data_IF_436814490704
#
_entry.id   IF_436814490704
#
_cell.length_a   1.000
_cell.length_b   1.000
_cell.length_c   1.000
_cell.angle_alpha   90.00
_cell.angle_beta   90.00
_cell.angle_gamma   90.00
#
_symmetry.space_group_name_H-M   'P 1'
#
loop_
_entity.id
_entity.type
_entity.pdbx_description
1 polymer ?
#
# COMPACT_ATOMS: atom_id res chain seq x y z
N UNK A 1 -38.03 -67.46 -9.23
CA UNK A 1 -37.07 -67.84 -8.90
C UNK A 1 -35.92 -66.54 -8.66
N UNK A 2 -35.58 -66.21 -7.18
CA UNK A 2 -34.63 -65.30 -7.10
C UNK A 2 -33.28 -65.77 -7.10
N UNK A 3 -32.28 -65.18 -7.74
CA UNK A 3 -31.09 -64.99 -7.54
C UNK A 3 -30.32 -63.74 -7.50
N UNK A 4 -29.16 -63.98 -6.22
CA UNK A 4 -29.07 -62.52 -6.05
C UNK A 4 -27.72 -61.84 -7.04
N UNK A 5 -26.73 -61.04 -6.75
CA UNK A 5 -25.79 -60.18 -7.25
C UNK A 5 -25.23 -59.37 -6.26
N UNK A 6 -23.90 -60.31 -5.69
CA UNK A 6 -23.00 -59.80 -5.29
C UNK A 6 -22.38 -58.53 -5.14
N UNK A 7 -21.99 -57.73 -4.55
CA UNK A 7 -21.60 -56.19 -4.86
C UNK A 7 -19.93 -56.23 -5.12
N UNK A 8 -19.71 -55.60 -5.84
CA UNK A 8 -18.06 -55.54 -6.82
C UNK A 8 -17.53 -54.50 -5.67
N UNK A 9 -16.23 -54.66 -5.23
CA UNK A 9 -15.37 -53.60 -4.29
C UNK A 9 -14.98 -52.54 -5.10
N UNK A 10 -14.12 -51.78 -4.33
CA UNK A 10 -14.07 -50.16 -5.48
C UNK A 10 -12.00 -50.34 -5.38
N UNK A 11 -12.01 -49.80 -6.41
CA UNK A 11 -10.63 -49.99 -7.41
C UNK A 11 -9.73 -49.38 -6.15
N UNK A 12 -8.17 -49.55 -6.21
CA UNK A 12 -7.22 -49.55 -5.79
C UNK A 12 -6.50 -47.80 -6.00
N UNK A 13 -5.62 -47.49 -4.95
CA UNK A 13 -4.72 -46.03 -5.51
C UNK A 13 -3.90 -46.10 -6.31
N UNK A 14 -3.04 -44.82 -6.81
CA UNK A 14 -2.28 -44.57 -7.35
C UNK A 14 -0.67 -44.94 -6.97
N UNK A 15 0.43 -45.26 -7.88
CA UNK A 15 1.78 -45.36 -7.23
C UNK A 15 1.92 -43.88 -7.20
N UNK A 16 3.38 -44.32 -6.35
CA UNK A 16 4.47 -43.32 -6.21
C UNK A 16 5.69 -43.39 -7.55
N UNK A 17 6.35 -42.58 -8.08
CA UNK A 17 7.39 -42.92 -8.94
C UNK A 17 8.83 -43.03 -8.16
N UNK A 18 9.55 -43.93 -8.62
CA UNK A 18 10.89 -44.51 -7.70
C UNK A 18 12.25 -43.57 -7.69
N UNK A 19 12.72 -43.50 -6.68
CA UNK A 19 14.61 -43.04 -6.77
C UNK A 19 15.45 -43.83 -7.26
N UNK A 20 16.10 -43.10 -8.02
CA UNK A 20 16.83 -44.00 -8.13
C UNK A 20 18.16 -44.21 -7.57
N UNK A 21 18.88 -45.36 -7.22
CA UNK A 21 20.41 -45.22 -6.19
C UNK A 21 20.93 -46.83 -6.91
N UNK A 22 22.18 -46.39 -7.07
CA UNK A 22 22.70 -48.00 -7.37
C UNK A 22 23.96 -48.31 -6.72
N UNK A 23 23.94 -49.58 -5.40
CA UNK A 23 24.94 -50.53 -5.62
C UNK A 23 26.37 -49.57 -5.16
N UNK A 24 26.90 -50.43 -4.23
CA UNK A 24 27.12 -51.71 -3.10
C UNK A 24 28.34 -51.35 -1.96
N UNK A 25 28.63 -52.07 -1.07
CA UNK A 25 28.07 -53.26 -0.62
C UNK A 25 28.27 -53.63 1.00
N UNK A 26 27.00 -54.22 1.76
CA UNK A 26 27.30 -55.08 2.46
C UNK A 26 28.29 -55.46 3.25
N UNK A 27 28.38 -56.10 4.83
CA UNK A 27 29.44 -56.19 5.59
C UNK A 27 28.09 -56.70 7.30
N UNK A 28 28.14 -57.86 7.11
CA UNK A 28 26.69 -58.50 8.09
C UNK A 28 28.51 -58.40 9.50
N UNK A 29 27.60 -58.86 10.64
CA UNK A 29 26.41 -59.06 11.55
C UNK A 29 26.72 -59.21 12.94
N UNK A 30 26.11 -59.65 13.92
CA UNK A 30 26.32 -60.33 15.58
C UNK A 30 26.32 -59.21 16.36
N UNK A 31 24.85 -59.34 17.36
CA UNK A 31 25.02 -58.74 18.18
C UNK A 31 25.05 -59.97 19.52
N UNK A 32 25.61 -59.84 20.50
CA UNK A 32 25.00 -60.44 21.66
C UNK A 32 25.66 -60.16 22.66
N UNK A 33 24.63 -60.39 24.04
CA UNK A 33 25.15 -59.39 25.54
C UNK A 33 25.50 -60.09 26.61
N UNK A 34 26.03 -59.01 27.25
CA UNK A 34 26.04 -59.28 28.46
C UNK A 34 27.36 -60.29 29.36
N UNK A 35 27.89 -59.42 30.40
CA UNK A 35 27.91 -59.91 31.55
C UNK A 35 28.45 -58.86 32.44
N UNK A 36 28.23 -58.56 33.79
CA UNK A 36 29.16 -58.11 34.65
C UNK A 36 28.96 -58.80 36.33
N UNK A 37 29.87 -59.02 37.05
CA UNK A 37 30.79 -58.02 37.70
C UNK A 37 32.46 -58.18 38.38
N UNK A 38 32.88 -57.13 38.66
CA UNK A 38 33.94 -57.07 39.96
C UNK A 38 33.96 -55.80 40.93
N UNK A 39 34.54 -55.72 42.03
CA UNK A 39 34.39 -54.70 42.56
C UNK A 39 35.72 -54.46 43.43
N UNK A 40 36.20 -53.63 43.51
CA UNK A 40 38.14 -53.08 44.16
C UNK A 40 37.83 -51.64 44.95
N UNK A 41 37.90 -51.81 46.20
CA UNK A 41 37.52 -50.46 46.66
C UNK A 41 38.69 -49.34 47.41
N UNK A 42 38.85 -48.37 47.24
CA UNK A 42 40.29 -47.41 47.67
C UNK A 42 40.23 -45.89 47.72
N UNK A 43 39.64 -45.86 49.29
CA UNK A 43 40.13 -44.42 49.82
C UNK A 43 39.59 -43.01 49.58
N UNK A 44 39.13 -41.90 50.63
CA UNK A 44 38.70 -40.86 50.36
C UNK A 44 39.53 -39.78 50.29
N UNK A 45 39.66 -38.79 49.25
CA UNK A 45 39.96 -37.05 49.39
C UNK A 45 38.99 -36.29 49.19
N UNK A 46 38.67 -35.38 50.38
CA UNK A 46 37.26 -34.72 49.96
C UNK A 46 38.55 -33.02 49.71
N UNK A 47 38.10 -32.20 48.56
CA UNK A 47 39.13 -30.75 48.64
C UNK A 47 37.85 -30.02 47.57
N UNK A 48 37.83 -28.94 47.69
CA UNK A 48 37.83 -28.41 46.59
C UNK A 48 36.55 -28.29 45.65
N UNK A 49 35.11 -27.70 45.25
CA UNK A 49 34.26 -27.76 44.56
C UNK A 49 34.52 -26.29 43.90
N UNK A 50 35.11 -25.91 42.62
CA UNK A 50 35.17 -24.86 42.03
C UNK A 50 33.57 -24.11 41.77
N UNK A 51 34.14 -22.88 42.18
CA UNK A 51 32.39 -21.84 42.34
C UNK A 51 31.76 -21.94 41.00
N UNK A 52 30.65 -21.67 41.25
CA UNK A 52 29.54 -21.16 40.08
C UNK A 52 30.05 -20.05 39.59
N UNK A 53 30.43 -20.23 37.95
CA UNK A 53 30.75 -19.01 37.15
C UNK A 53 29.45 -18.66 37.12
N UNK A 54 29.12 -17.37 37.67
CA UNK A 54 27.73 -16.52 37.26
C UNK A 54 27.73 -16.25 35.67
N UNK A 55 26.83 -16.34 35.05
CA UNK A 55 26.94 -15.35 34.02
C UNK A 55 26.96 -14.43 33.56
N UNK A 56 28.49 -14.27 32.90
CA UNK A 56 28.96 -13.13 32.37
C UNK A 56 27.42 -11.81 32.02
N UNK A 57 26.74 -11.24 32.60
CA UNK A 57 26.23 -10.25 31.68
C UNK A 57 26.66 -9.91 30.23
N UNK A 58 26.00 -9.80 29.60
CA UNK A 58 26.43 -9.58 28.00
C UNK A 58 26.86 -7.97 28.00
N UNK A 59 28.09 -7.66 28.11
CA UNK A 59 28.76 -6.56 28.61
C UNK A 59 28.14 -5.36 26.64
N UNK A 60 26.89 -4.54 27.33
CA UNK A 60 26.44 -3.78 26.18
C UNK A 60 27.35 -3.01 25.58
N UNK A 61 28.02 -3.10 24.13
CA UNK A 61 28.71 -2.94 23.26
C UNK A 61 28.98 -1.02 23.99
N UNK A 62 30.04 -0.35 23.75
CA UNK A 62 29.94 1.22 24.51
C UNK A 62 29.18 1.75 23.25
N UNK A 63 28.46 2.86 23.95
CA UNK A 63 28.04 3.58 22.82
C UNK A 63 28.88 4.34 22.38
N UNK A 64 28.63 4.67 20.65
CA UNK A 64 29.61 5.15 19.62
C UNK A 64 29.08 6.27 19.16
N UNK A 65 27.72 6.70 19.86
CA UNK A 65 27.94 8.57 19.24
C UNK A 65 27.46 9.27 19.86
N UNK A 66 29.07 10.10 19.78
CA UNK A 66 28.90 11.55 20.33
C UNK A 66 27.78 12.66 20.31
N UNK A 67 27.72 13.65 21.80
CA UNK A 67 26.82 14.87 21.27
C UNK A 67 26.99 15.19 19.90
N UNK A 68 25.53 15.24 19.66
CA UNK A 68 26.01 16.60 18.27
C UNK A 68 26.03 18.53 18.90
N UNK A 69 27.33 18.83 18.14
CA UNK A 69 27.08 19.96 18.50
C UNK A 69 26.12 21.17 17.77
N UNK A 70 26.09 22.00 19.39
CA UNK A 70 25.09 23.14 18.22
C UNK A 70 25.38 23.47 17.02
N UNK A 71 24.16 23.82 16.88
CA UNK A 71 24.40 23.93 15.48
C UNK A 71 23.75 25.22 15.04
N UNK A 72 24.18 26.57 14.24
CA UNK A 72 24.32 27.84 14.08
C UNK A 72 23.86 27.63 12.60
N UNK A 73 23.61 26.88 12.05
CA UNK A 73 23.16 27.01 9.98
C UNK A 73 21.70 26.77 10.79
N UNK A 74 20.94 27.87 9.49
CA UNK A 74 19.43 27.87 9.78
C UNK A 74 18.55 26.91 9.47
N UNK A 75 17.53 26.17 10.57
CA UNK A 75 16.83 24.99 10.92
C UNK A 75 15.64 25.20 9.39
N UNK A 76 15.30 24.65 8.82
CA UNK A 76 14.18 24.55 8.13
C UNK A 76 12.43 24.91 9.01
N UNK A 77 12.10 25.96 8.54
CA UNK A 77 10.80 27.02 9.01
C UNK A 77 9.70 25.83 8.56
N UNK A 78 9.57 24.77 8.17
CA UNK A 78 8.61 24.02 7.54
C UNK A 78 8.27 22.46 8.50
N UNK A 79 6.92 22.48 9.39
CA UNK A 79 6.73 21.44 10.01
C UNK A 79 6.89 19.82 9.38
N UNK A 80 7.22 18.87 9.89
CA UNK A 80 7.92 17.92 9.24
C UNK A 80 6.68 16.91 10.04
N UNK A 81 5.96 16.37 8.33
CA UNK A 81 4.23 15.58 8.80
C UNK A 81 4.59 14.61 7.79
N UNK A 82 3.34 13.62 7.95
CA UNK A 82 2.97 12.39 6.63
C UNK A 82 2.09 13.21 6.11
N UNK A 83 2.37 13.43 4.80
CA UNK A 83 1.24 13.76 4.24
C UNK A 83 0.45 12.61 3.12
N UNK A 84 -0.92 12.64 3.23
CA UNK A 84 -1.55 11.83 2.39
C UNK A 84 -0.89 11.47 0.82
N UNK A 85 -1.06 12.19 -0.18
CA UNK A 85 -0.37 11.67 -0.85
C UNK A 85 1.14 10.43 -1.22
N UNK A 86 1.97 10.45 0.21
CA UNK A 86 2.71 9.67 0.44
C UNK A 86 2.29 8.90 1.39
N UNK A 87 0.71 8.28 1.76
CA UNK A 87 0.21 7.31 2.33
C UNK A 87 -0.10 6.17 1.51
N UNK A 88 -0.03 5.07 1.97
CA UNK A 88 -0.96 3.75 1.20
C UNK A 88 -2.46 4.19 1.91
N UNK A 89 -3.49 4.34 0.77
CA UNK A 89 -5.13 4.51 0.81
C UNK A 89 -5.53 3.81 1.73
N UNK A 90 -5.36 2.75 2.70
CA UNK A 90 -5.35 2.16 4.03
C UNK A 90 -5.08 3.04 5.58
N UNK A 91 -3.96 4.06 5.14
CA UNK A 91 -3.70 4.96 6.26
C UNK A 91 -4.64 5.52 6.24
N UNK A 92 -5.43 6.35 7.64
CA UNK A 92 -5.72 6.97 8.29
C UNK A 92 -4.96 7.82 9.08
N UNK A 93 -4.42 8.93 8.47
CA UNK A 93 -3.74 9.77 9.18
C UNK A 93 -4.36 10.78 10.13
N UNK A 94 -4.54 11.08 12.29
CA UNK A 94 -5.03 11.64 13.04
C UNK A 94 -4.27 12.52 13.60
N UNK A 95 -4.49 13.76 14.19
CA UNK A 95 -3.78 14.30 14.99
C UNK A 95 -2.63 15.53 13.92
N UNK A 96 -3.05 15.81 12.93
CA UNK A 96 -1.83 16.48 11.46
C UNK A 96 -0.82 15.89 11.24
N UNK A 97 -1.28 14.46 11.03
CA UNK A 97 -0.42 13.44 10.44
C UNK A 97 0.29 12.37 11.20
N UNK A 98 0.30 13.25 12.56
CA UNK A 98 1.11 12.23 13.96
C UNK A 98 0.88 11.33 14.47
N UNK A 99 -0.68 10.76 14.16
CA UNK A 99 -0.61 9.01 14.77
C UNK A 99 -1.75 8.68 13.52
N UNK A 100 -0.96 7.55 13.34
CA UNK A 100 -1.31 6.88 11.95
C UNK A 100 -1.82 5.24 12.16
N UNK A 101 -3.26 5.01 11.82
CA UNK A 101 -4.42 4.06 12.10
C UNK A 101 -4.24 3.33 10.63
N UNK A 102 -4.32 1.87 10.30
CA UNK A 102 -4.20 1.46 9.54
C UNK A 102 -6.25 1.01 9.00
N UNK A 103 -6.60 1.02 8.12
CA UNK A 103 -7.84 0.16 8.07
C UNK A 103 -8.04 -1.48 7.84
N UNK A 104 -8.74 -1.90 8.97
CA UNK A 104 -8.67 -3.08 8.78
C UNK A 104 -9.70 -3.75 8.50
N UNK A 105 -11.03 -3.43 8.39
CA UNK A 105 -12.47 -4.05 7.83
C UNK A 105 -12.27 -4.39 6.39
N UNK A 106 -13.23 -5.27 6.36
CA UNK A 106 -13.60 -6.00 4.76
C UNK A 106 -12.29 -6.68 3.93
N UNK A 107 -11.21 -7.25 5.09
CA UNK A 107 -9.66 -7.53 4.04
C UNK A 107 -8.96 -6.59 4.23
N UNK A 108 -8.66 -5.54 4.64
CA UNK A 108 -7.81 -4.67 4.62
C UNK A 108 -6.55 -4.97 5.95
N UNK A 109 -7.28 -5.77 6.94
CA UNK A 109 -6.38 -6.08 7.35
C UNK A 109 -5.09 -7.24 7.27
N UNK A 110 -4.99 -7.58 5.99
CA UNK A 110 -4.32 -8.27 5.58
C UNK A 110 -3.01 -7.52 4.82
N UNK A 111 -3.76 -5.83 4.47
CA UNK A 111 -2.75 -5.16 3.21
C UNK A 111 -2.03 -4.74 4.44
N UNK A 112 -0.51 -4.44 4.01
CA UNK A 112 0.49 -3.33 4.74
C UNK A 112 -0.11 -1.94 4.44
N UNK A 113 0.05 -0.96 5.57
CA UNK A 113 0.19 0.25 5.23
C UNK A 113 1.78 0.74 4.77
N UNK A 114 1.56 1.73 4.55
CA UNK A 114 2.67 2.62 4.26
C UNK A 114 2.69 3.89 4.04
N UNK A 115 3.37 4.41 4.70
CA UNK A 115 3.45 6.27 5.16
C UNK A 115 4.63 6.57 5.20
N UNK A 116 5.60 7.65 4.54
CA UNK A 116 6.88 8.24 4.40
C UNK A 116 6.85 10.01 4.41
N UNK A 117 7.42 10.57 5.29
CA UNK A 117 7.13 11.96 5.29
C UNK A 117 7.71 13.09 4.60
N UNK A 118 7.12 14.42 4.56
CA UNK A 118 7.38 15.46 3.56
C UNK A 118 8.64 16.10 3.35
N UNK A 119 9.76 15.52 4.57
CA UNK A 119 11.13 16.27 4.76
C UNK A 119 12.10 14.89 4.30
N UNK A 120 12.50 15.09 3.34
CA UNK A 120 14.13 14.21 3.51
C UNK A 120 14.88 14.79 3.73
N UNK A 121 16.29 14.26 3.73
CA UNK A 121 17.78 14.65 4.19
C UNK A 121 18.69 13.94 3.49
N UNK A 122 19.49 14.72 3.07
CA UNK A 122 20.98 14.34 2.24
C UNK A 122 22.39 14.31 2.77
N UNK A 123 22.41 14.78 3.85
CA UNK A 123 23.56 15.15 4.84
C UNK A 123 23.37 14.87 6.22
N UNK A 124 24.23 14.84 7.23
CA UNK A 124 24.07 15.09 8.54
C UNK A 124 23.59 14.30 9.54
N UNK A 125 23.16 14.36 10.77
CA UNK A 125 22.67 13.32 11.36
C UNK A 125 21.49 13.48 12.42
N UNK A 126 20.37 12.74 12.02
CA UNK A 126 19.18 12.74 12.19
C UNK A 126 18.42 12.05 13.05
N UNK A 127 17.40 12.21 13.60
CA UNK A 127 16.41 11.02 14.01
C UNK A 127 15.36 11.86 14.36
N UNK A 128 14.48 10.46 13.99
CA UNK A 128 12.82 10.21 14.59
C UNK A 128 12.18 9.42 15.08
N UNK A 129 11.16 9.59 15.99
CA UNK A 129 10.83 7.98 16.81
C UNK A 129 9.58 7.71 15.95
N UNK A 130 8.86 6.23 16.33
CA UNK A 130 7.83 5.68 16.30
C UNK A 130 7.28 5.01 17.83
N UNK A 131 6.50 5.23 18.04
CA UNK A 131 5.68 5.07 19.23
C UNK A 131 4.81 3.86 19.14
N UNK A 132 4.61 3.09 19.57
CA UNK A 132 3.44 2.05 19.01
C UNK A 132 2.36 1.83 20.11
N UNK A 133 1.23 2.69 19.54
CA UNK A 133 0.28 2.57 20.74
C UNK A 133 -0.54 1.93 20.65
N UNK A 134 -0.91 1.03 19.36
CA UNK A 134 -2.33 -0.21 19.74
C UNK A 134 -1.25 -0.92 18.68
N UNK A 135 -1.50 -2.22 19.36
CA UNK A 135 -1.80 -3.70 18.85
C UNK A 135 -3.22 -4.19 18.48
N UNK A 136 -3.74 -4.10 17.29
CA UNK A 136 -5.01 -4.10 16.88
C UNK A 136 -4.85 -6.24 16.79
N UNK A 137 -6.12 -6.96 17.16
CA UNK A 137 -6.43 -8.04 16.45
C UNK A 137 -7.72 -8.30 15.90
N UNK A 138 -7.57 -8.01 14.50
CA UNK A 138 -8.80 -8.32 13.92
C UNK A 138 -9.37 -9.55 14.17
N UNK A 139 -10.75 -9.50 13.60
CA UNK A 139 -11.70 -11.25 13.82
C UNK A 139 -11.41 -11.89 12.38
N UNK A 140 -10.80 -12.81 12.67
CA UNK A 140 -10.70 -13.74 11.45
C UNK A 140 -12.41 -15.02 11.10
N UNK A 141 -13.05 -14.90 9.89
CA UNK A 141 -13.51 -15.43 9.65
C UNK A 141 -13.53 -17.29 10.34
N UNK A 142 -14.84 -17.87 11.00
CA UNK A 142 -14.03 -19.09 11.56
C UNK A 142 -14.51 -20.47 10.67
N UNK A 143 -14.19 -20.50 9.79
CA UNK A 143 -14.61 -21.18 8.46
C UNK A 143 -13.54 -21.48 7.62
N UNK A 144 -12.27 -20.91 7.06
CA UNK A 144 -11.55 -21.15 6.58
C UNK A 144 -10.73 -22.29 7.06
N UNK A 145 -11.07 -23.61 6.86
CA UNK A 145 -10.34 -24.62 7.20
C UNK A 145 -9.07 -25.37 5.94
N UNK A 146 -8.46 -24.46 5.07
CA UNK A 146 -7.46 -24.35 4.71
C UNK A 146 -6.37 -23.14 5.09
N UNK A 147 -7.17 -21.77 5.04
CA UNK A 147 -6.13 -20.51 5.10
C UNK A 147 -6.00 -20.24 7.08
N UNK A 148 -4.31 -20.48 6.87
CA UNK A 148 -4.73 -19.80 8.48
C UNK A 148 -3.94 -18.47 8.46
N UNK A 149 -4.14 -17.03 9.28
CA UNK A 149 -4.63 -15.98 8.71
C UNK A 149 -2.59 -16.06 8.60
N UNK A 150 -2.80 -14.84 7.74
CA UNK A 150 -1.55 -14.52 6.97
C UNK A 150 -0.60 -13.98 8.13
N UNK A 151 0.82 -14.49 7.95
CA UNK A 151 1.74 -13.97 8.98
C UNK A 151 3.18 -13.39 8.60
N UNK A 152 3.38 -11.99 8.92
CA UNK A 152 3.08 -11.64 10.71
C UNK A 152 1.47 -11.03 10.46
N UNK A 153 0.76 -11.71 11.37
CA UNK A 153 -0.18 -10.34 11.43
C UNK A 153 -0.22 -9.32 11.75
N UNK A 154 0.74 -9.07 12.70
CA UNK A 154 1.11 -7.80 13.09
C UNK A 154 2.35 -7.23 12.73
N UNK A 155 2.61 -6.25 12.55
CA UNK A 155 3.99 -5.73 11.63
C UNK A 155 4.37 -4.15 11.54
N UNK A 156 5.51 -3.90 12.12
CA UNK A 156 6.28 -2.67 12.03
C UNK A 156 7.02 -2.62 11.22
N UNK A 157 7.48 -1.82 10.40
CA UNK A 157 8.52 -1.20 9.49
C UNK A 157 8.93 0.10 9.75
N UNK A 158 10.19 0.36 10.31
CA UNK A 158 10.85 1.80 10.34
C UNK A 158 11.85 2.04 9.67
N UNK A 159 12.22 3.10 9.10
CA UNK A 159 13.48 3.41 8.10
C UNK A 159 13.20 4.66 7.15
N UNK A 160 13.84 4.04 6.14
CA UNK A 160 14.42 5.50 5.25
C UNK A 160 13.79 4.91 3.38
N UNK A 161 13.53 5.69 2.84
CA UNK A 161 13.41 5.29 1.29
C UNK A 161 13.63 6.65 0.64
N UNK A 162 14.16 6.49 -0.80
CA UNK A 162 13.85 7.81 -2.24
C UNK A 162 12.41 8.40 -1.97
N UNK A 163 12.15 9.42 -2.51
CA UNK A 163 11.20 9.81 -2.88
C UNK A 163 10.32 9.02 -4.06
N UNK A 164 10.77 8.45 -4.93
CA UNK A 164 10.41 8.21 -6.02
C UNK A 164 10.03 6.56 -5.84
N UNK A 165 10.86 5.75 -4.30
CA UNK A 165 10.56 4.67 -4.17
C UNK A 165 9.02 4.50 -3.79
N UNK A 166 8.74 2.82 -4.07
CA UNK A 166 7.75 2.09 -3.69
C UNK A 166 7.35 2.40 -2.40
N UNK A 167 5.74 2.91 -2.06
CA UNK A 167 5.54 2.79 -0.41
C UNK A 167 5.74 1.72 0.35
N UNK A 168 6.39 0.71 0.23
CA UNK A 168 6.52 -0.35 0.55
C UNK A 168 7.96 -0.67 0.97
N UNK A 169 8.39 -0.71 2.28
CA UNK A 169 9.93 -0.71 2.74
C UNK A 169 10.56 -2.34 1.95
N UNK A 170 11.47 -2.10 1.49
CA UNK A 170 12.47 -3.87 1.70
C UNK A 170 12.08 -4.20 0.02
N UNK A 171 10.94 -3.38 -0.79
CA UNK A 171 10.46 -4.25 -1.87
C UNK A 171 11.00 -4.00 -2.76
N UNK A 172 12.36 -2.72 -2.75
CA UNK A 172 13.31 -1.72 -3.97
C UNK A 172 14.38 -1.60 -3.04
N UNK A 173 15.42 -1.33 -4.37
CA UNK A 173 16.87 -0.99 -3.74
C UNK A 173 16.65 0.79 -4.13
N UNK A 174 15.73 1.08 -3.07
CA UNK A 174 15.83 2.68 -2.83
C UNK A 174 15.20 2.54 -1.61
N UNK A 175 15.12 1.52 -0.51
CA UNK A 175 15.09 1.75 0.74
C UNK A 175 15.53 0.88 1.68
N UNK A 176 15.69 1.17 3.17
CA UNK A 176 16.04 0.43 4.03
C UNK A 176 15.68 0.24 5.14
N UNK A 177 15.32 -0.86 5.81
CA UNK A 177 14.24 -0.68 7.24
C UNK A 177 14.71 -2.12 7.98
N UNK A 178 14.66 -1.35 9.24
CA UNK A 178 14.39 -2.57 10.30
C UNK A 178 12.81 -3.05 10.85
N UNK A 179 12.66 -4.15 10.98
CA UNK A 179 11.21 -4.77 11.19
C UNK A 179 10.83 -5.03 12.67
N UNK A 180 9.91 -4.97 13.36
CA UNK A 180 9.65 -5.54 14.63
C UNK A 180 9.73 -6.92 15.12
N UNK A 181 10.04 -7.82 13.94
CA UNK A 181 10.26 -9.16 13.99
C UNK A 181 12.08 -9.19 14.65
N UNK A 182 12.85 -8.20 14.07
CA UNK A 182 14.02 -8.04 14.68
C UNK A 182 15.32 -7.96 13.29
N UNK A 183 14.42 -7.99 11.86
CA UNK A 183 15.73 -7.82 11.03
C UNK A 183 15.74 -6.48 10.25
N UNK A 184 17.10 -6.64 9.93
CA UNK A 184 17.04 -5.17 8.73
C UNK A 184 17.12 -5.85 7.90
N UNK A 185 16.32 -5.19 6.67
CA UNK A 185 16.50 -5.30 5.57
C UNK A 185 17.07 -4.20 4.13
N UNK A 186 18.18 -4.43 3.37
CA UNK A 186 18.70 -3.48 2.54
C UNK A 186 18.66 -4.14 1.36
N UNK A 187 18.82 -3.70 0.30
CA UNK A 187 19.84 -4.53 -0.94
C UNK A 187 18.25 -5.89 -1.25
N UNK A 188 17.08 -5.18 -0.89
CA UNK A 188 16.10 -7.04 -1.07
C UNK A 188 17.08 -8.01 -0.03
N UNK A 189 18.18 -7.67 0.93
CA UNK A 189 18.34 -8.45 1.79
C UNK A 189 17.64 -8.78 3.34
N UNK A 190 17.48 -9.78 3.53
CA UNK A 190 16.95 -9.72 5.26
C UNK A 190 18.11 -10.55 5.86
N UNK A 191 18.90 -9.42 7.14
CA UNK A 191 19.33 -10.30 7.96
C UNK A 191 18.67 -9.88 9.79
N UNK A 192 19.23 -10.57 10.41
CA UNK A 192 18.71 -10.33 11.86
C UNK A 192 19.71 -9.32 12.69
N UNK A 193 19.29 -8.37 12.06
CA UNK A 193 20.14 -7.03 13.10
C UNK A 193 20.14 -6.23 14.17
N UNK A 194 18.51 -6.66 14.63
CA UNK A 194 18.22 -6.13 15.83
C UNK A 194 16.67 -6.74 16.70
N UNK A 195 17.10 -5.82 17.41
CA UNK A 195 16.27 -6.95 18.78
C UNK A 195 15.05 -6.47 18.42
N UNK A 196 13.83 -7.36 19.02
CA UNK A 196 11.84 -7.37 18.57
C UNK A 196 11.57 -5.94 19.57
N UNK A 197 10.76 -5.28 18.55
CA UNK A 197 9.94 -4.27 19.65
C UNK A 197 8.47 -4.44 19.28
N UNK A 198 7.83 -3.67 20.18
CA UNK A 198 6.11 -4.05 19.81
C UNK A 198 5.53 -2.99 20.51
N UNK A 199 3.90 -3.33 21.25
CA UNK A 199 3.33 -2.27 21.87
C UNK A 199 3.93 -1.59 23.37
N UNK A 200 2.97 -0.04 23.19
CA UNK A 200 3.64 0.79 24.39
C UNK A 200 5.46 1.50 24.16
N UNK A 201 6.34 0.81 23.59
CA UNK A 201 7.54 1.16 23.10
C UNK A 201 7.62 1.95 22.22
N UNK A 202 9.10 3.25 22.17
CA UNK A 202 8.84 4.05 21.74
C UNK A 202 10.61 3.66 20.65
N UNK A 203 10.41 3.43 19.51
CA UNK A 203 11.49 3.26 18.40
C UNK A 203 12.06 4.12 17.71
N UNK A 204 13.21 5.07 18.61
CA UNK A 204 13.65 5.64 17.40
C UNK A 204 15.09 5.80 16.16
N UNK A 205 14.74 6.13 15.29
CA UNK A 205 15.32 5.51 13.91
C UNK A 205 16.36 6.72 13.60
N UNK A 206 18.01 6.56 14.15
CA UNK A 206 19.10 7.42 13.77
C UNK A 206 19.50 7.16 12.44
N UNK A 207 19.41 8.03 11.58
CA UNK A 207 20.09 8.61 10.03
C UNK A 207 21.48 9.00 10.51
N UNK A 208 22.75 8.92 10.15
CA UNK A 208 23.66 9.24 9.87
C UNK A 208 24.54 9.47 8.68
N UNK A 209 24.33 10.62 8.46
CA UNK A 209 25.23 10.79 6.80
C UNK A 209 25.91 11.95 7.19
N UNK A 210 26.63 12.47 8.35
CA UNK A 210 28.00 13.36 8.93
C UNK A 210 29.05 12.23 8.50
N UNK A 211 29.88 12.52 7.36
CA UNK A 211 31.03 11.82 7.22
C UNK A 211 32.44 11.96 7.95
N UNK A 212 31.88 12.79 8.78
CA UNK A 212 32.75 13.44 10.29
C UNK A 212 32.60 12.52 11.58
N UNK A 213 31.38 11.34 11.62
CA UNK A 213 30.87 10.81 12.54
C UNK A 213 31.57 9.56 12.56
N UNK A 214 32.40 8.95 13.27
CA UNK A 214 32.48 7.49 13.36
C UNK A 214 31.53 6.44 12.63
N UNK A 215 30.58 7.13 12.82
CA UNK A 215 29.41 5.79 12.31
C UNK A 215 28.62 6.36 11.30
N UNK A 216 29.66 7.36 10.20
CA UNK A 216 29.08 8.15 8.36
C UNK A 216 28.74 6.69 8.15
N UNK A 217 27.11 7.26 7.25
CA UNK A 217 26.43 6.80 6.45
C UNK A 217 25.95 5.13 7.18
N UNK A 218 25.40 5.26 8.27
CA UNK A 218 24.82 4.53 8.40
C UNK A 218 23.50 4.57 9.08
N UNK A 219 22.59 3.54 9.18
CA UNK A 219 21.02 3.60 10.49
C UNK A 219 21.09 3.09 11.40
N UNK A 220 20.65 3.22 12.41
CA UNK A 220 20.75 2.79 13.41
C UNK A 220 19.53 2.78 14.69
N UNK A 221 18.60 1.15 15.57
CA UNK A 221 17.31 1.83 16.42
C UNK A 221 18.15 2.19 17.50
N UNK A 222 17.15 2.90 18.33
CA UNK A 222 17.08 2.85 20.20
C UNK A 222 15.65 2.26 20.69
N UNK A 223 15.34 1.73 21.23
CA UNK A 223 14.09 1.26 21.68
C UNK A 223 13.89 1.84 23.15
N UNK A 224 13.01 2.97 23.72
CA UNK A 224 13.02 3.48 24.86
C UNK A 224 14.23 4.33 25.25
N UNK A 225 15.25 4.72 24.17
CA UNK A 225 16.82 5.37 24.62
C UNK A 225 17.86 4.11 24.61
N UNK A 226 17.09 2.74 24.82
CA UNK A 226 18.28 1.79 24.64
C UNK A 226 18.87 1.28 22.96
N UNK A 227 20.43 1.80 22.92
CA UNK A 227 20.15 0.84 21.54
C UNK A 227 19.97 -0.65 21.41
N UNK A 228 19.23 -0.72 20.19
CA UNK A 228 19.05 -2.26 20.02
C UNK A 228 19.66 -3.13 18.45
N UNK A 229 20.09 -1.91 17.74
CA UNK A 229 21.20 -2.69 16.52
C UNK A 229 22.83 -2.05 16.61
N UNK A 230 23.81 -2.71 16.68
CA UNK A 230 24.53 -1.91 15.96
C UNK A 230 24.42 -1.01 14.82
N UNK A 231 25.45 0.27 14.17
CA UNK A 231 25.07 1.36 12.84
C UNK A 231 24.91 0.05 11.87
N UNK A 232 24.08 0.19 11.15
CA UNK A 232 23.90 -0.50 9.75
C UNK A 232 24.45 -0.09 8.87
N UNK A 233 25.54 -0.13 7.81
CA UNK A 233 25.55 0.19 6.65
C UNK A 233 24.76 0.45 5.52
N UNK A 234 24.69 2.13 5.21
CA UNK A 234 23.72 2.17 3.88
C UNK A 234 24.09 1.62 2.57
N UNK A 235 23.28 1.04 1.89
CA UNK A 235 24.16 0.57 0.70
C UNK A 235 24.29 1.99 -0.33
N UNK A 236 25.48 1.80 -1.23
CA UNK A 236 26.34 2.77 -1.57
C UNK A 236 25.34 3.55 -2.48
N UNK A 237 24.11 2.96 -3.15
CA UNK A 237 23.55 3.47 -4.03
C UNK A 237 22.42 4.28 -3.60
N UNK A 238 22.79 4.77 -1.96
CA UNK A 238 21.20 5.30 -1.23
C UNK A 238 22.11 6.73 -1.06
N UNK A 239 24.03 6.62 -0.95
CA UNK A 239 24.57 7.86 -0.61
C UNK A 239 24.30 8.64 -1.38
N UNK A 240 24.28 10.13 -0.78
CA UNK A 240 24.09 10.96 -1.62
C UNK A 240 22.47 11.53 -1.85
N UNK A 241 21.99 10.48 -2.36
CA UNK A 241 20.37 10.42 -2.39
C UNK A 241 19.70 11.63 -1.07
N UNK A 242 18.59 11.79 -1.40
CA UNK A 242 17.63 12.16 -0.48
C UNK A 242 17.13 11.03 0.33
N UNK A 243 17.23 10.88 1.50
CA UNK A 243 16.39 10.16 2.14
C UNK A 243 15.21 10.58 2.94
N UNK A 244 13.96 10.06 2.84
CA UNK A 244 12.34 10.32 4.05
C UNK A 244 12.69 9.43 4.90
N UNK A 245 12.31 9.60 6.14
CA UNK A 245 11.60 8.82 7.19
C UNK A 245 10.13 8.11 6.50
N UNK A 246 10.18 6.83 6.61
CA UNK A 246 9.27 6.16 6.45
C UNK A 246 8.58 5.06 6.86
N UNK A 247 7.52 4.43 7.40
CA UNK A 247 7.21 3.67 8.11
C UNK A 247 6.13 2.81 7.18
N UNK A 248 6.32 1.78 7.32
CA UNK A 248 5.15 0.45 7.27
C UNK A 248 4.42 -0.03 7.94
N UNK A 249 3.18 -0.74 8.51
CA UNK A 249 2.56 -1.48 9.62
C UNK A 249 1.85 -1.89 8.67
N UNK A 250 0.86 -2.70 9.87
CA UNK A 250 -0.06 -3.82 9.63
C UNK A 250 -0.90 -4.10 10.95
N UNK A 251 -1.92 -3.71 11.35
CA UNK A 251 -2.60 -4.36 12.24
C UNK A 251 -2.15 -3.18 13.61
N UNK A 252 -1.40 -1.96 13.74
CA UNK A 252 -0.73 -1.40 14.30
C UNK A 252 -1.17 -0.15 14.08
N UNK A 253 -1.70 0.66 15.65
CA UNK A 253 -1.86 2.27 15.26
C UNK A 253 -0.62 2.49 16.18
N UNK A 254 0.18 3.84 15.23
CA UNK A 254 1.44 4.21 15.71
C UNK A 254 1.18 5.49 15.97
N UNK A 255 2.42 6.44 16.91
CA UNK A 255 2.48 7.72 16.63
C UNK A 255 3.72 8.15 16.15
N UNK A 256 3.75 8.66 15.13
CA UNK A 256 5.09 9.26 14.77
C UNK A 256 5.56 10.46 15.09
N UNK A 257 6.67 11.16 15.48
CA UNK A 257 7.21 12.19 16.26
C UNK A 257 8.57 12.55 15.57
N UNK A 258 8.64 13.67 15.02
CA UNK A 258 9.74 14.23 14.41
C UNK A 258 10.24 15.05 15.33
N UNK A 259 10.00 15.51 16.78
CA UNK A 259 10.09 16.47 17.35
C UNK A 259 9.38 17.61 17.55
N UNK A 260 9.91 18.70 18.08
CA UNK A 260 11.32 19.08 18.41
C UNK A 260 11.69 18.46 19.60
N UNK A 261 10.80 17.92 20.68
CA UNK A 261 11.04 17.15 21.95
C UNK A 261 11.42 15.39 21.49
N UNK A 262 12.37 14.73 21.92
CA UNK A 262 12.17 13.28 22.04
C UNK A 262 11.06 12.90 22.67
N UNK A 263 10.68 11.61 22.90
CA UNK A 263 9.72 11.01 23.47
C UNK A 263 10.33 10.26 24.62
N UNK A 264 11.77 9.55 23.74
CA UNK A 264 12.72 8.84 24.62
C UNK A 264 13.71 9.34 24.87
N UNK A 265 14.14 10.14 25.79
CA UNK A 265 16.25 10.48 25.71
C UNK A 265 17.18 9.35 25.13
N UNK A 266 17.87 9.51 24.69
CA UNK A 266 18.89 8.93 24.02
C UNK A 266 20.42 9.00 25.13
N UNK A 267 20.73 7.92 24.75
CA UNK A 267 22.58 8.39 25.35
C UNK A 267 23.08 10.14 25.02
N UNK A 268 22.73 10.12 24.06
CA UNK A 268 23.72 11.18 23.61
C UNK A 268 22.51 11.93 23.19
N UNK A 269 22.65 13.74 22.81
CA UNK A 269 22.18 14.56 21.89
C UNK A 269 22.30 14.28 20.87
N UNK A 270 21.01 14.03 19.98
CA UNK A 270 20.69 14.10 18.69
C UNK A 270 19.90 14.78 18.30
N UNK A 271 19.89 15.84 17.26
CA UNK A 271 19.23 16.40 16.30
C UNK A 271 18.07 15.71 15.93
N UNK A 272 16.61 16.47 16.20
CA UNK A 272 15.35 15.76 15.88
C UNK A 272 14.92 15.86 14.12
N UNK A 273 13.86 14.99 14.10
CA UNK A 273 13.94 15.43 12.12
C UNK A 273 13.24 16.56 12.16
N UNK A 274 12.02 17.12 13.16
CA UNK A 274 11.84 18.82 13.06
C UNK A 274 12.72 20.08 13.12
N UNK A 275 13.84 19.62 13.65
CA UNK A 275 15.19 20.45 13.35
C UNK A 275 16.53 20.49 12.45
N UNK A 276 15.75 20.08 11.79
CA UNK A 276 16.63 19.42 9.99
C UNK A 276 16.85 20.73 9.99
N UNK A 277 18.83 20.87 9.65
CA UNK A 277 18.82 22.27 8.77
C UNK A 277 18.83 21.85 7.18
N UNK A 278 17.92 23.47 6.98
CA UNK A 278 17.66 24.21 5.39
C UNK A 278 18.76 23.14 4.45
N UNK A 279 19.92 23.80 4.68
CA UNK A 279 20.84 23.49 3.56
C UNK A 279 21.10 21.56 3.75
N UNK A 280 20.85 20.88 4.56
CA UNK A 280 20.93 19.46 4.41
C UNK A 280 19.59 18.82 4.35
N UNK A 281 18.55 19.28 3.59
CA UNK A 281 17.13 19.29 3.59
C UNK A 281 16.52 18.89 1.92
N UNK A 282 15.44 18.51 1.86
CA UNK A 282 14.92 18.25 0.43
C UNK A 282 13.71 18.01 0.86
N UNK A 283 12.78 18.81 0.55
CA UNK A 283 10.93 18.87 0.29
C UNK A 283 11.16 17.91 -0.47
N UNK A 284 9.87 17.30 -0.21
CA UNK A 284 8.84 16.26 -1.55
C UNK A 284 8.33 17.03 -2.46
N UNK A 285 8.57 16.92 -3.49
CA UNK A 285 7.81 17.37 -4.87
C UNK A 285 6.85 17.19 -4.72
N UNK A 286 5.88 18.39 -4.06
CA UNK A 286 4.27 17.56 -3.99
C UNK A 286 3.84 17.34 -5.64
N UNK A 287 3.08 16.36 -5.29
CA UNK A 287 2.14 16.70 -6.84
C UNK A 287 1.25 17.44 -6.86
N UNK A 288 1.11 18.43 -7.73
CA UNK A 288 0.47 19.50 -7.60
C UNK A 288 -0.54 19.08 -8.03
N UNK A 289 -1.71 20.09 -6.64
CA UNK A 289 -3.22 20.37 -6.64
C UNK A 289 -3.19 21.03 -8.04
N UNK A 290 -4.57 21.07 -8.58
CA UNK A 290 -4.47 22.00 -9.90
C UNK A 290 -4.08 23.24 -9.02
N UNK A 291 -4.31 24.28 -10.59
CA UNK A 291 -4.07 26.12 -10.22
C UNK A 291 -5.22 26.50 -9.67
N UNK A 292 -6.40 25.94 -9.61
CA UNK A 292 -7.30 26.64 -8.46
C UNK A 292 -7.68 25.65 -7.52
N UNK A 293 -6.60 24.42 -6.83
CA UNK A 293 -6.22 24.18 -5.60
C UNK A 293 -7.44 22.77 -5.77
N UNK A 294 -8.25 22.43 -6.59
CA UNK A 294 -8.50 21.33 -7.00
C UNK A 294 -7.44 19.71 -6.76
N UNK A 295 -8.21 18.70 -6.89
CA UNK A 295 -7.47 17.62 -7.23
C UNK A 295 -8.25 16.43 -8.55
N UNK A 296 -7.60 15.90 -8.97
CA UNK A 296 -8.58 15.64 -10.51
C UNK A 296 -8.34 13.98 -10.29
N UNK A 297 -9.68 13.58 -11.04
CA UNK A 297 -10.30 12.42 -11.01
C UNK A 297 -10.38 12.04 -11.79
N UNK A 298 -9.92 10.84 -12.79
CA UNK A 298 -9.96 11.04 -14.25
C UNK A 298 -10.32 9.63 -13.81
N UNK A 299 -11.41 9.43 -15.10
CA UNK A 299 -11.91 7.96 -15.90
C UNK A 299 -11.94 7.60 -17.17
N UNK A 300 -10.84 7.30 -17.14
CA UNK A 300 -10.43 6.69 -18.63
C UNK A 300 -11.56 5.65 -19.41
N UNK A 301 -11.73 6.20 -20.59
CA UNK A 301 -12.70 5.77 -21.32
C UNK A 301 -11.62 5.36 -22.55
N UNK A 302 -11.81 3.68 -23.04
CA UNK A 302 -11.14 3.44 -23.85
C UNK A 302 -11.79 2.10 -23.99
N UNK A 303 -11.37 1.03 -25.37
CA UNK A 303 -12.36 0.34 -25.51
C UNK A 303 -11.44 -1.22 -24.64
N UNK A 304 -12.07 -2.31 -24.56
CA UNK A 304 -11.51 -3.45 -24.12
C UNK A 304 -10.37 -3.85 -25.06
N UNK A 305 -9.57 -4.74 -24.27
CA UNK A 305 -7.83 -5.30 -25.04
C UNK A 305 -7.10 -4.22 -26.18
N UNK A 306 -7.99 -2.50 -26.49
CA UNK A 306 -7.38 -1.71 -27.35
C UNK A 306 -6.39 -1.22 -26.65
N UNK A 307 -5.49 -2.16 -25.84
CA UNK A 307 -4.17 -1.36 -25.13
C UNK A 307 -4.65 -0.16 -23.86
N UNK A 308 -5.73 -0.26 -23.75
CA UNK A 308 -6.24 0.76 -22.08
C UNK A 308 -5.11 0.95 -21.55
N UNK A 309 -4.86 -0.51 -20.89
CA UNK A 309 -3.64 -0.35 -20.08
C UNK A 309 -2.40 -0.28 -20.47
N UNK A 310 -1.64 -0.76 -21.41
CA UNK A 310 -0.40 0.23 -21.67
C UNK A 310 -0.62 1.75 -21.72
N UNK A 311 -1.41 2.36 -22.17
CA UNK A 311 -1.77 3.60 -21.51
C UNK A 311 -2.00 3.84 -20.68
N UNK A 312 -2.46 3.20 -19.72
CA UNK A 312 -2.61 3.54 -18.13
C UNK A 312 -1.06 3.74 -17.52
N UNK A 313 -0.33 2.88 -17.49
CA UNK A 313 0.90 2.35 -17.00
C UNK A 313 1.88 3.13 -17.98
N UNK A 314 2.00 3.83 -19.28
CA UNK A 314 2.89 5.00 -19.70
C UNK A 314 2.19 6.68 -18.92
N UNK A 315 0.79 6.83 -18.97
CA UNK A 315 0.76 7.62 -18.11
C UNK A 315 1.01 8.23 -16.56
N UNK A 316 0.85 6.85 -16.10
CA UNK A 316 1.42 6.68 -14.91
C UNK A 316 2.75 7.17 -14.73
N UNK A 317 3.62 6.62 -15.11
CA UNK A 317 4.96 7.02 -15.62
C UNK A 317 5.44 7.84 -15.44
N UNK A 318 4.73 8.92 -16.27
CA UNK A 318 4.32 10.56 -16.62
C UNK A 318 4.24 11.49 -15.42
N UNK A 319 3.56 10.73 -14.58
CA UNK A 319 2.22 11.05 -14.20
C UNK A 319 2.36 10.67 -12.67
N UNK A 320 3.43 10.68 -12.03
CA UNK A 320 3.28 9.59 -10.84
C UNK A 320 2.76 10.33 -9.63
N UNK A 321 2.25 11.25 -9.90
CA UNK A 321 1.21 11.88 -8.44
C UNK A 321 -0.07 11.46 -8.67
N UNK A 322 -0.83 10.82 -9.79
CA UNK A 322 -1.55 10.15 -9.98
C UNK A 322 -1.96 8.39 -8.79
N UNK A 323 -2.64 8.58 -7.85
CA UNK A 323 -2.90 7.03 -7.56
C UNK A 323 -3.86 6.63 -8.33
N UNK A 324 -3.76 5.43 -8.63
CA UNK A 324 -4.64 4.31 -9.18
C UNK A 324 -5.41 3.41 -8.86
N UNK A 325 -6.79 3.68 -8.72
CA UNK A 325 -7.96 2.65 -8.62
C UNK A 325 -8.55 1.84 -9.08
N UNK A 326 -7.85 0.42 -8.99
CA UNK A 326 -8.26 -0.50 -9.54
C UNK A 326 -8.18 -2.22 -9.02
N UNK A 327 -8.50 -2.77 -9.48
CA UNK A 327 -8.90 -3.75 -9.04
C UNK A 327 -6.90 -4.76 -9.33
N UNK A 328 -6.18 -4.40 -10.15
CA UNK A 328 -4.87 -4.93 -10.36
C UNK A 328 -4.09 -4.31 -9.60
N UNK A 329 -4.57 -3.04 -8.60
CA UNK A 329 -3.44 -2.43 -7.73
C UNK A 329 -4.01 -2.95 -6.69
N UNK A 330 -5.09 -3.45 -6.23
CA UNK A 330 -5.40 -4.05 -4.44
C UNK A 330 -4.76 -5.09 -4.92
N UNK A 331 -4.35 -6.35 -6.10
CA UNK A 331 -4.17 -7.64 -6.25
C UNK A 331 -2.47 -7.48 -6.06
N UNK A 332 -2.21 -6.21 -6.57
CA UNK A 332 -0.37 -6.49 -6.40
C UNK A 332 -0.18 -5.67 -5.26
N UNK A 333 -0.95 -5.00 -4.36
CA UNK A 333 -0.53 -4.39 -3.05
C UNK A 333 -1.12 -6.10 -1.85
N UNK A 334 -1.76 -6.96 -2.42
CA UNK A 334 -2.00 -7.91 -1.62
C UNK A 334 -0.54 -8.65 -1.37
N UNK A 335 -0.23 -9.00 -2.79
CA UNK A 335 1.42 -9.72 -3.03
C UNK A 335 2.37 -9.21 -2.15
N UNK A 336 2.71 -8.13 -2.53
CA UNK A 336 3.32 -6.75 -1.67
C UNK A 336 3.58 -7.10 0.15
N UNK A 337 1.89 -7.51 0.25
CA UNK A 337 1.76 -7.12 1.71
C UNK A 337 2.22 -9.03 1.87
N UNK A 338 2.61 -9.77 1.54
CA UNK A 338 3.13 -11.22 1.66
C UNK A 338 2.26 -12.34 1.48
N UNK A 339 0.78 -11.92 0.35
CA UNK A 339 -0.25 -13.08 0.59
C UNK A 339 0.17 -13.51 -1.09
N UNK A 340 0.22 -15.17 -0.64
CA UNK A 340 0.54 -15.98 -1.93
C UNK A 340 -0.68 -16.49 -2.34
N UNK A 341 -0.33 -15.93 -3.49
CA UNK A 341 -1.44 -16.36 -4.31
C UNK A 341 -0.80 -17.82 -5.64
N UNK A 342 -1.81 -18.62 -4.83
CA UNK A 342 -1.71 -19.98 -5.57
C UNK A 342 -2.13 -20.32 -7.29
N UNK A 343 -3.00 -19.79 -7.24
CA UNK A 343 -3.61 -20.17 -8.84
C UNK A 343 -3.56 -18.81 -9.79
N UNK A 344 -2.68 -18.12 -10.09
CA UNK A 344 -2.49 -16.57 -10.59
C UNK A 344 -3.41 -16.67 -12.04
N UNK A 345 -3.11 -18.00 -13.00
CA UNK A 345 -3.45 -17.69 -13.96
C UNK A 345 -5.13 -18.70 -13.78
N UNK A 346 -5.96 -17.72 -14.60
CA UNK A 346 -7.51 -18.59 -15.06
C UNK A 346 -7.48 -18.20 -16.26
N UNK A 347 -8.74 -18.33 -17.12
CA UNK A 347 -9.14 -17.92 -18.37
C UNK A 347 -10.01 -16.80 -18.06
N UNK A 348 -10.77 -16.83 -16.88
CA UNK A 348 -11.48 -15.58 -16.57
C UNK A 348 -11.18 -14.38 -16.21
N UNK A 349 -9.77 -14.59 -15.92
CA UNK A 349 -8.49 -13.52 -15.34
C UNK A 349 -8.30 -12.47 -16.78
N UNK A 350 -8.51 -10.55 -16.25
CA UNK A 350 -8.79 -9.97 -17.05
C UNK A 350 -7.57 -8.91 -16.14
N UNK A 351 -6.55 -7.84 -17.02
CA UNK A 351 -6.50 -6.69 -16.30
C UNK A 351 -7.76 -5.70 -15.78
N UNK A 352 -8.76 -5.55 -16.23
CA UNK A 352 -9.92 -4.92 -15.41
C UNK A 352 -10.42 -5.56 -14.22
N UNK A 353 -10.40 -6.80 -14.53
CA UNK A 353 -10.83 -7.61 -13.56
C UNK A 353 -10.32 -8.92 -12.96
N UNK A 354 -9.30 -8.86 -12.40
CA UNK A 354 -8.30 -10.00 -12.17
C UNK A 354 -8.83 -10.67 -10.52
N UNK A 355 -8.97 -11.92 -10.98
CA UNK A 355 -9.35 -12.93 -9.98
C UNK A 355 -8.45 -12.80 -8.91
N UNK A 356 -8.47 -12.70 -7.58
CA UNK A 356 -7.60 -12.44 -6.46
C UNK A 356 -7.21 -14.02 -5.89
N UNK A 357 -7.94 -14.82 -5.59
CA UNK A 357 -7.18 -16.03 -5.53
C UNK A 357 -6.23 -16.30 -3.74
N UNK A 358 -6.49 -16.02 -3.10
CA UNK A 358 -5.65 -15.85 -2.19
C UNK A 358 -6.00 -16.46 -1.28
N UNK A 359 -7.52 -17.85 -1.84
CA UNK A 359 -7.75 -18.94 -0.37
C UNK A 359 -8.09 -17.69 0.69
N UNK A 360 -8.48 -16.93 0.90
CA UNK A 360 -9.10 -15.74 2.08
C UNK A 360 -10.67 -15.20 1.19
N UNK A 361 -11.66 -15.69 2.60
CA UNK A 361 -12.85 -15.34 1.47
C UNK A 361 -12.98 -13.29 1.69
N UNK A 362 -12.18 -12.73 2.53
CA UNK A 362 -12.81 -10.99 1.89
C UNK A 362 -11.75 -10.75 1.58
N UNK A 363 -10.39 -11.32 0.93
CA UNK A 363 -10.09 -10.73 -0.27
C UNK A 363 -10.99 -11.53 -1.55
N UNK A 364 -11.51 -12.57 -1.50
CA UNK A 364 -11.57 -13.22 -2.70
C UNK A 364 -13.22 -12.52 -3.18
N UNK A 365 -13.86 -12.24 -2.24
CA UNK A 365 -15.30 -11.60 -2.11
C UNK A 365 -15.18 -10.40 -2.74
N UNK A 366 -13.95 -9.78 -3.04
CA UNK A 366 -14.04 -8.16 -3.30
C UNK A 366 -14.50 -7.25 -2.21
N UNK A 367 -14.77 -8.02 -0.89
CA UNK A 367 -14.77 -6.89 0.49
C UNK A 367 -13.90 -5.39 0.56
N UNK A 368 -12.42 -6.30 0.06
CA UNK A 368 -11.46 -4.90 0.22
C UNK A 368 -12.12 -3.57 -0.50
N UNK A 369 -12.19 -4.14 -2.14
CA UNK A 369 -12.89 -2.91 -3.12
C UNK A 369 -13.88 -2.56 -2.28
N UNK A 370 -14.83 -3.08 -1.98
CA UNK A 370 -15.85 -2.36 -1.20
C UNK A 370 -15.59 -1.27 -0.12
N UNK A 371 -14.90 -1.94 0.94
CA UNK A 371 -14.52 -0.80 1.77
C UNK A 371 -13.22 0.37 1.50
N UNK A 372 -12.49 -0.17 0.62
CA UNK A 372 -11.66 0.86 0.14
C UNK A 372 -12.51 2.04 -1.09
N UNK A 373 -13.49 2.03 -1.30
CA UNK A 373 -13.95 2.75 -1.94
C UNK A 373 -15.20 3.30 -1.80
N UNK A 374 -15.31 2.99 -0.07
CA UNK A 374 -16.30 3.67 0.71
C UNK A 374 -15.31 5.23 1.01
N UNK A 375 -14.04 4.67 1.44
CA UNK A 375 -12.78 5.46 2.44
C UNK A 375 -12.16 6.68 0.99
N UNK A 376 -12.23 6.40 -0.25
CA UNK A 376 -11.37 6.80 -1.05
C UNK A 376 -11.18 8.08 -1.45
N UNK A 377 -12.48 8.50 -1.15
CA UNK A 377 -13.05 9.91 -1.56
C UNK A 377 -13.05 11.01 -0.48
N UNK A 378 -12.55 10.48 0.71
CA UNK A 378 -12.60 11.43 1.58
C UNK A 378 -11.06 11.34 1.82
N UNK A 379 -9.90 10.70 1.55
CA UNK A 379 -8.68 11.58 1.26
C UNK A 379 -8.16 12.39 -0.64
N UNK A 380 -7.98 13.87 -0.17
CA UNK A 380 -7.97 14.19 -1.36
C UNK A 380 -6.14 14.09 -1.99
N UNK A 381 -6.19 14.17 -3.16
CA UNK A 381 -5.68 12.89 -4.07
C UNK A 381 -5.90 13.53 -5.72
N UNK A 382 -4.85 13.54 -6.25
CA UNK A 382 -5.30 13.16 -8.09
C UNK A 382 -5.12 11.91 -7.74
N UNK A 383 -6.58 11.33 -8.54
CA UNK A 383 -6.75 9.96 -8.66
C UNK A 383 -7.11 9.12 -10.18
N UNK A 384 -6.29 8.21 -10.55
CA UNK A 384 -7.49 7.26 -12.22
C UNK A 384 -8.15 5.81 -11.46
N UNK A 385 -9.84 6.64 -11.56
CA UNK A 385 -10.31 5.84 -11.50
C UNK A 385 -10.50 4.77 -12.83
N UNK A 386 -9.57 3.86 -12.62
CA UNK A 386 -9.58 2.65 -14.14
C UNK A 386 -10.40 1.22 -13.70
N UNK A 387 -11.60 1.32 -14.52
CA UNK A 387 -12.87 0.49 -14.59
C UNK A 387 -12.65 0.45 -15.89
N UNK A 388 -12.31 -0.69 -17.05
CA UNK A 388 -12.64 -0.70 -18.60
C UNK A 388 -13.95 -0.48 -18.79
N UNK A 389 -14.74 -1.65 -18.26
CA UNK A 389 -15.95 -1.60 -18.19
C UNK A 389 -16.73 -0.80 -18.42
N UNK A 390 -17.03 -0.28 -16.97
CA UNK A 390 -17.71 0.87 -16.02
C UNK A 390 -17.13 2.23 -16.38
N UNK A 391 -16.14 2.52 -17.23
CA UNK A 391 -15.94 3.63 -17.37
C UNK A 391 -16.24 3.94 -19.09
N UNK A 392 -16.44 2.79 -19.72
CA UNK A 392 -16.80 2.65 -21.02
C UNK A 392 -18.16 2.93 -21.23
N UNK A 393 -19.49 2.45 -20.44
CA UNK A 393 -21.34 2.39 -20.30
C UNK A 393 -20.87 3.82 -19.23
N UNK A 394 -21.88 4.62 -20.04
CA UNK A 394 -22.26 5.96 -19.37
C UNK A 394 -22.93 6.00 -17.88
N UNK A 395 -24.13 4.88 -18.00
CA UNK A 395 -24.58 5.07 -17.03
C UNK A 395 -23.86 4.36 -15.91
N UNK A 396 -22.89 3.42 -16.04
CA UNK A 396 -22.18 3.02 -14.71
C UNK A 396 -20.83 4.18 -14.51
N UNK A 397 -20.23 4.57 -15.57
CA UNK A 397 -19.95 5.46 -15.43
C UNK A 397 -19.99 6.76 -14.56
N UNK A 398 -21.15 7.13 -14.64
CA UNK A 398 -22.10 8.00 -14.19
C UNK A 398 -22.18 7.88 -12.72
N UNK A 399 -22.49 6.62 -12.09
CA UNK A 399 -22.28 6.02 -10.88
C UNK A 399 -21.17 6.19 -10.15
N UNK A 400 -19.83 5.62 -10.68
CA UNK A 400 -18.53 5.86 -10.36
C UNK A 400 -18.03 6.99 -10.17
N UNK A 401 -18.92 8.59 -10.80
CA UNK A 401 -18.59 9.79 -10.22
C UNK A 401 -19.06 10.52 -9.24
N UNK A 402 -20.15 9.60 -9.07
CA UNK A 402 -21.28 10.26 -7.78
C UNK A 402 -19.96 9.65 -6.57
N UNK A 403 -19.44 8.71 -6.53
CA UNK A 403 -18.53 8.94 -5.31
C UNK A 403 -17.68 9.96 -5.06
N UNK A 404 -17.26 10.45 -5.49
CA UNK A 404 -15.85 12.14 -5.67
C UNK A 404 -16.80 13.16 -5.82
N UNK A 405 -18.01 13.39 -5.45
CA UNK A 405 -19.08 14.11 -4.77
C UNK A 405 -18.89 15.45 -4.18
N UNK A 406 -17.37 15.87 -3.25
CA UNK A 406 -16.78 16.68 -2.86
C UNK A 406 -16.26 17.96 -3.78
N UNK A 407 -16.62 18.93 -3.33
CA UNK A 407 -16.06 19.80 -3.92
C UNK A 407 -14.89 20.53 -4.23
N UNK A 408 -13.89 19.27 -3.86
CA UNK A 408 -12.38 19.39 -4.07
C UNK A 408 -12.03 18.61 -5.03
N UNK A 409 -13.37 17.81 -5.86
CA UNK A 409 -12.77 17.18 -7.10
C UNK A 409 -13.29 17.58 -8.39
N UNK A 410 -12.24 17.50 -9.30
CA UNK A 410 -12.70 17.92 -10.67
C UNK A 410 -12.74 16.53 -11.18
N UNK A 411 -13.80 16.14 -11.82
CA UNK A 411 -14.13 14.35 -12.35
C UNK A 411 -13.82 14.78 -13.95
N UNK A 412 -12.93 14.12 -14.52
CA UNK A 412 -12.59 14.07 -16.14
C UNK A 412 -12.88 12.78 -16.73
N UNK A 413 -13.72 12.34 -17.53
CA UNK A 413 -13.86 11.57 -18.22
C UNK A 413 -13.09 11.64 -19.34
N UNK A 414 -11.52 11.28 -19.75
CA UNK A 414 -10.83 10.84 -20.91
C UNK A 414 -11.32 10.00 -21.98
N UNK A 415 -10.90 10.32 -23.14
CA UNK A 415 -11.32 9.46 -23.67
C UNK A 415 -9.63 8.98 -23.94
N UNK A 416 -9.58 7.46 -24.51
CA UNK A 416 -8.01 7.53 -24.50
C UNK A 416 -8.41 6.05 -25.63
N UNK A 417 -8.53 6.62 -27.24
CA UNK A 417 -9.04 5.75 -28.36
C UNK A 417 -8.09 6.31 -29.37
N UNK A 418 -7.06 6.84 -29.24
CA UNK A 418 -6.45 8.26 -30.23
C UNK A 418 -7.11 9.17 -30.86
N UNK A 419 -7.24 10.08 -31.79
CA UNK A 419 -7.86 10.75 -32.71
C UNK A 419 -8.06 10.22 -33.88
N UNK A 420 -9.60 10.04 -34.05
CA UNK A 420 -9.83 9.69 -35.94
C UNK A 420 -9.24 10.57 -36.82
N UNK A 421 -9.15 9.88 -37.87
CA UNK A 421 -8.53 10.73 -38.99
C UNK A 421 -9.55 11.83 -39.34
N UNK A 422 -8.77 12.84 -39.98
CA UNK A 422 -9.58 13.93 -40.47
C UNK A 422 -10.86 14.31 -41.52
N UNK A 423 -11.02 13.06 -42.04
CA UNK A 423 -11.73 13.06 -43.29
C UNK A 423 -12.99 12.26 -42.19
N UNK A 424 -12.69 11.15 -41.14
CA UNK A 424 -13.92 11.30 -40.42
C UNK A 424 -14.56 11.78 -39.73
N UNK A 425 -13.34 12.44 -39.07
CA UNK A 425 -13.98 13.69 -38.09
C UNK A 425 -14.36 14.83 -38.78
N UNK A 426 -14.64 15.12 -40.63
CA UNK A 426 -15.22 16.16 -41.14
C UNK A 426 -17.03 15.16 -41.63
N UNK A 427 -16.77 14.22 -42.11
CA UNK A 427 -17.96 13.39 -42.44
C UNK A 427 -19.26 13.37 -41.19
N UNK A 428 -18.71 12.99 -40.06
CA UNK A 428 -19.48 12.96 -38.57
C UNK A 428 -19.70 14.33 -38.30
N UNK A 429 -19.03 15.45 -38.22
CA UNK A 429 -19.37 16.67 -38.19
C UNK A 429 -20.91 17.30 -39.39
N UNK A 430 -20.41 16.55 -41.15
CA UNK A 430 -21.67 16.83 -41.53
C UNK A 430 -22.82 16.14 -41.13
N UNK A 431 -22.86 14.45 -40.24
CA UNK A 431 -24.04 13.76 -39.94
C UNK A 431 -24.58 15.03 -39.11
N UNK A 432 -23.68 15.05 -38.25
CA UNK A 432 -24.30 15.66 -36.97
C UNK A 432 -24.90 16.94 -37.59
N UNK A 433 -24.13 17.71 -38.34
CA UNK A 433 -25.12 18.84 -38.60
C UNK A 433 -26.16 18.81 -39.33
N UNK A 434 -26.58 17.81 -40.19
CA UNK A 434 -27.91 17.37 -41.06
C UNK A 434 -29.16 17.01 -40.17
N UNK A 435 -28.32 16.37 -38.91
CA UNK A 435 -29.49 15.65 -37.88
C UNK A 435 -29.90 17.15 -37.15
N UNK A 436 -28.68 18.04 -36.88
CA UNK A 436 -29.47 19.12 -36.02
C UNK A 436 -30.44 20.18 -36.87
N UNK A 437 -30.57 20.14 -38.33
CA UNK A 437 -30.74 20.46 -39.03
C UNK A 437 -32.07 20.09 -39.46
N UNK A 438 -32.35 19.15 -39.13
CA UNK A 438 -33.75 18.05 -39.13
C UNK A 438 -34.33 18.18 -37.95
N UNK A 439 -33.49 18.36 -36.59
CA UNK A 439 -34.55 18.44 -35.49
C UNK A 439 -34.98 20.47 -35.40
N UNK A 440 -34.24 21.34 -36.08
CA UNK A 440 -34.52 22.87 -35.70
C UNK A 440 -35.37 22.78 -37.10
N UNK A 441 -35.24 22.70 -37.97
CA UNK A 441 -37.12 22.23 -39.18
C UNK A 441 -38.14 21.71 -38.50
N UNK A 442 -38.05 21.08 -38.02
CA UNK A 442 -39.17 20.34 -37.25
C UNK A 442 -40.26 20.87 -36.07
N UNK A 443 -38.72 21.70 -35.55
CA UNK A 443 -39.11 22.55 -34.04
C UNK A 443 -40.05 24.01 -35.01
N UNK A 444 -39.07 24.80 -35.71
CA UNK A 444 -39.83 25.39 -36.75
C UNK A 444 -41.03 25.36 -37.68
N UNK A 445 -41.40 24.09 -37.76
CA UNK A 445 -42.45 23.64 -38.25
C UNK A 445 -43.49 23.69 -37.31
N UNK A 446 -43.27 23.11 -35.69
CA UNK A 446 -44.28 22.89 -34.44
C UNK A 446 -44.86 24.42 -34.47
N UNK A 447 -43.61 25.70 -34.28
CA UNK A 447 -43.72 26.81 -34.14
C UNK A 447 -44.66 27.99 -35.17
N UNK A 448 -44.76 27.23 -36.26
CA UNK A 448 -45.72 27.91 -37.43
C UNK A 448 -47.24 27.22 -36.96
N UNK A 449 -47.19 26.18 -36.92
CA UNK A 449 -48.34 25.44 -37.16
C UNK A 449 -49.11 25.61 -35.71
N UNK A 450 -48.41 25.90 -34.40
CA UNK A 450 -48.74 26.63 -33.23
C UNK A 450 -49.38 28.28 -33.33
N UNK A 451 -48.48 29.21 -34.42
CA UNK A 451 -49.16 29.81 -34.53
C UNK A 451 -50.32 29.73 -35.52
N UNK A 452 -50.42 29.26 -36.48
CA UNK A 452 -51.63 29.30 -37.19
C UNK A 452 -52.59 29.09 -36.42
N UNK A 453 -52.63 28.00 -35.67
CA UNK A 453 -54.14 27.33 -34.68
C UNK A 453 -54.22 28.34 -33.66
N UNK A 454 -52.98 29.26 -33.19
CA UNK A 454 -53.45 30.31 -32.41
C UNK A 454 -54.18 31.30 -33.21
N UNK A 455 -54.02 32.01 -34.27
CA UNK A 455 -54.21 32.88 -34.95
C UNK A 455 -55.98 32.25 -35.61
N UNK A 456 -56.47 30.82 -35.67
CA UNK A 456 -57.38 30.57 -36.31
C UNK A 456 -58.40 30.82 -34.86
N UNK A 457 -57.78 30.55 -33.45
CA UNK A 457 -58.66 30.73 -32.24
C UNK A 457 -59.23 32.29 -32.33
N UNK A 458 -57.92 32.50 -32.32
CA UNK A 458 -58.54 34.33 -32.00
C UNK A 458 -59.29 34.82 -32.78
N UNK A 459 -59.16 34.57 -34.58
CA UNK A 459 -60.28 34.87 -35.33
C UNK A 459 -61.66 34.26 -35.26
N UNK A 460 -62.00 33.30 -34.58
CA UNK A 460 -62.92 32.35 -34.39
C UNK A 460 -63.71 32.76 -32.80
N UNK A 461 -62.91 33.36 -32.08
CA UNK A 461 -63.62 34.04 -30.78
C UNK A 461 -63.98 35.20 -31.26
N UNK A 462 -63.17 36.54 -31.73
CA UNK A 462 -63.99 37.62 -32.67
C UNK A 462 -65.03 37.72 -33.36
N UNK A 463 -64.73 36.52 -33.95
CA UNK A 463 -66.64 36.08 -34.84
C UNK A 463 -67.65 35.71 -34.11
N UNK A 464 -67.55 34.69 -32.79
CA UNK A 464 -67.98 34.34 -31.99
C UNK A 464 -68.60 35.72 -30.91
N UNK A 465 -67.51 36.75 -30.73
CA UNK A 465 -67.83 37.80 -30.19
C UNK A 465 -69.06 39.02 -30.95
N UNK A 466 -68.52 39.35 -31.86
CA UNK A 466 -69.31 39.72 -33.41
C UNK A 466 -70.95 39.06 -33.60
N UNK A 467 -70.73 37.83 -33.65
CA UNK A 467 -72.27 37.40 -33.49
C UNK A 467 -72.89 37.26 -32.20
N UNK A 468 -72.17 37.85 -30.93
CA UNK A 468 -73.36 37.82 -29.87
C UNK A 468 -73.32 39.19 -29.88
N UNK A 469 -72.44 40.22 -30.59
CA UNK A 469 -72.75 42.01 -30.42
C UNK A 469 -73.86 42.64 -31.65
N UNK A 470 -74.40 41.02 -32.45
CA UNK A 470 -75.39 41.59 -33.78
C UNK A 470 -76.54 40.79 -33.03
N UNK A 471 -76.86 39.71 -32.30
CA UNK A 471 -77.91 39.15 -31.28
C UNK A 471 -78.54 39.96 -30.19
N UNK A 472 -77.53 40.81 -29.87
CA UNK A 472 -78.01 42.30 -28.67
C UNK A 472 -78.02 43.62 -29.44
#
# INVERSE_FOLDING_TARGET
>A
KQLLRSPQSPPAPPSLPHSRSVMTAEGEDAKRRRVEPAAGAGEETREGAPAKEEPKEPEVPPEQEQDARPERRTLLNQPVDVQLQDCTLNVIPTLGGRVLTPLTDGGLQYLVAGARANVGVRKGRYMFEVKIVEVLNPHEPPNSRSSRAPMPRQLVRVGFSTQDSSLFLGETEESVCFDSEGFFTADKKRSASSQRFGRDQTIAVLLNLDRKSPNADTVSLFRDGVRICQPQPLPEYLLEKTLFPHVNFKNVTMQVSFGPTPLAPLPFVCRTWQEVVKDDADLRKSGRSMADGKYEVLFPVGLPDEGTFDWLDRFLQKNPHYTEISDRTILRWAERSGLWRPHPNNWKNSNDKPEMNFGIPMMDDSSVRRVLNSVIATQPRNYIVMEVKSNLIKEERQELMKRFFAPCYKKVAMVVMGEPTDDFKAQEQENMLKEKQVVIEQERLRRKVERERKKVLEAQLKQAEEAKKRLE
#
